data_IF_783667588653
#
_entry.id   IF_783667588653
#
_cell.length_a   1.000
_cell.length_b   1.000
_cell.length_c   1.000
_cell.angle_alpha   90.00
_cell.angle_beta   90.00
_cell.angle_gamma   90.00
#
_symmetry.space_group_name_H-M   'P 1'
#
loop_
_entity.id
_entity.type
_entity.pdbx_description
1 polymer ?
#
# COMPACT_ATOMS: atom_id res chain seq x y z
N UNK A 1 -26.46 -4.86 13.21
CA UNK A 1 -26.49 -3.76 12.34
C UNK A 1 -26.26 -2.53 12.72
N UNK A 2 -24.51 -2.13 11.71
CA UNK A 2 -23.82 -1.17 12.28
C UNK A 2 -24.74 -0.15 11.75
N UNK A 3 -25.19 0.89 12.17
CA UNK A 3 -25.72 2.54 11.77
C UNK A 3 -24.82 3.11 11.30
N UNK A 4 -24.44 3.57 10.69
CA UNK A 4 -23.59 4.59 10.40
C UNK A 4 -23.84 6.11 11.19
N UNK A 5 -23.25 6.55 11.90
CA UNK A 5 -24.08 7.98 12.50
C UNK A 5 -23.27 9.10 11.99
N UNK A 6 -24.36 9.90 11.26
CA UNK A 6 -23.99 11.01 10.31
C UNK A 6 -23.20 11.85 11.52
N UNK A 7 -22.05 12.28 11.18
CA UNK A 7 -20.88 13.00 11.64
C UNK A 7 -21.81 14.47 12.17
N UNK A 8 -21.38 14.47 13.92
CA UNK A 8 -21.58 15.38 14.70
C UNK A 8 -21.30 16.93 14.02
N UNK A 9 -22.23 18.17 13.78
CA UNK A 9 -21.87 19.32 13.59
C UNK A 9 -21.20 19.97 13.96
N UNK A 10 -19.87 20.43 13.57
CA UNK A 10 -19.12 22.29 14.64
C UNK A 10 -20.21 23.28 14.71
N UNK A 11 -19.69 22.89 16.16
CA UNK A 11 -20.73 23.93 17.05
C UNK A 11 -19.71 25.14 17.48
N UNK A 12 -20.09 26.19 17.74
CA UNK A 12 -19.45 27.12 18.52
C UNK A 12 -18.88 26.93 20.27
N UNK A 13 -18.02 26.53 20.19
CA UNK A 13 -17.12 26.69 21.16
C UNK A 13 -16.29 27.75 21.80
N UNK A 14 -16.53 28.21 22.94
CA UNK A 14 -16.30 29.65 23.74
C UNK A 14 -14.67 29.37 24.12
N UNK A 15 -14.47 28.25 24.59
CA UNK A 15 -12.50 28.17 24.10
C UNK A 15 -11.95 28.06 23.92
N UNK A 16 -12.63 28.10 22.17
CA UNK A 16 -11.63 27.74 20.82
C UNK A 16 -12.47 28.76 20.19
N UNK A 17 -13.13 30.13 20.26
CA UNK A 17 -14.16 30.71 19.53
C UNK A 17 -13.20 31.31 17.98
N UNK A 18 -13.93 31.16 16.50
CA UNK A 18 -13.72 31.38 15.66
C UNK A 18 -12.68 32.23 14.80
N UNK A 19 -12.23 32.76 15.83
CA UNK A 19 -10.86 33.45 15.87
C UNK A 19 -9.80 33.68 16.73
N UNK A 20 -9.74 32.43 17.17
CA UNK A 20 -8.53 32.02 18.04
C UNK A 20 -7.59 31.84 17.25
N UNK A 21 -7.27 31.18 15.93
CA UNK A 21 -6.17 30.84 15.25
C UNK A 21 -6.11 32.06 14.63
N UNK A 22 -4.98 32.29 14.06
CA UNK A 22 -4.91 33.55 12.79
C UNK A 22 -4.23 32.70 12.00
N UNK A 23 -3.65 31.34 11.67
CA UNK A 23 -3.09 30.43 10.61
C UNK A 23 -3.59 29.03 10.82
N UNK A 24 -4.20 28.39 9.75
CA UNK A 24 -4.03 26.75 10.16
C UNK A 24 -3.74 26.44 9.44
N UNK A 25 -2.77 25.31 9.33
CA UNK A 25 -2.04 24.19 8.43
C UNK A 25 -2.47 22.77 8.54
N UNK A 26 -2.79 22.68 7.14
CA UNK A 26 -3.23 21.13 6.90
C UNK A 26 -2.42 20.34 6.14
N UNK A 27 -1.67 19.61 6.75
CA UNK A 27 -1.25 18.14 6.28
C UNK A 27 -2.36 17.27 5.62
N UNK A 28 -1.72 16.85 4.37
CA UNK A 28 -2.54 16.00 3.48
C UNK A 28 -3.87 16.26 3.20
N UNK A 29 -3.91 17.69 2.58
CA UNK A 29 -5.11 18.27 2.90
C UNK A 29 -6.29 18.01 2.10
N UNK A 30 -5.66 17.14 0.83
CA UNK A 30 -6.91 16.28 0.10
C UNK A 30 -7.79 15.41 0.74
N UNK A 31 -7.34 14.56 2.03
CA UNK A 31 -8.17 13.88 2.66
C UNK A 31 -8.63 14.76 3.79
N UNK A 32 -8.43 16.08 3.97
CA UNK A 32 -8.89 16.37 5.33
C UNK A 32 -9.81 17.97 5.54
N UNK A 33 -9.89 18.39 4.06
CA UNK A 33 -10.62 19.74 3.53
C UNK A 33 -12.11 18.83 3.42
N UNK A 34 -12.49 17.90 3.38
CA UNK A 34 -13.73 16.69 2.95
C UNK A 34 -14.37 16.06 3.97
N UNK A 35 -15.50 16.02 3.99
CA UNK A 35 -16.48 15.71 5.44
C UNK A 35 -16.18 16.22 7.07
N UNK A 36 -16.08 14.98 7.95
CA UNK A 36 -16.45 15.74 8.90
C UNK A 36 -14.85 16.95 9.22
N UNK A 37 -13.91 16.77 8.57
CA UNK A 37 -13.16 17.65 9.25
C UNK A 37 -13.14 19.22 8.41
N UNK A 38 -13.37 19.12 7.04
CA UNK A 38 -14.11 20.46 6.69
C UNK A 38 -14.80 21.51 7.79
N UNK A 39 -15.76 20.64 8.57
CA UNK A 39 -16.30 21.50 9.36
C UNK A 39 -15.58 22.24 9.99
N UNK A 40 -14.61 21.62 10.76
CA UNK A 40 -13.53 22.24 11.80
C UNK A 40 -12.37 23.26 10.96
N UNK A 41 -12.23 22.85 9.63
CA UNK A 41 -11.19 23.97 9.11
C UNK A 41 -12.34 24.88 8.69
N UNK A 42 -13.31 25.12 8.64
CA UNK A 42 -14.29 26.17 8.37
C UNK A 42 -14.83 26.69 9.64
N UNK A 43 -14.24 26.57 10.39
CA UNK A 43 -15.22 27.20 11.84
C UNK A 43 -14.23 28.17 11.81
N UNK A 44 -12.92 28.07 11.68
CA UNK A 44 -12.07 29.37 12.44
C UNK A 44 -11.90 30.38 11.07
N UNK A 45 -12.04 31.64 11.40
CA UNK A 45 -11.34 32.63 10.77
C UNK A 45 -10.04 32.70 10.39
N UNK A 46 -9.41 31.76 9.97
CA UNK A 46 -8.38 32.05 9.48
C UNK A 46 -7.05 31.60 8.21
N UNK A 47 -6.47 32.17 8.21
CA UNK A 47 -5.56 31.56 6.70
C UNK A 47 -5.12 30.05 7.02
N UNK A 48 -5.58 29.66 5.81
CA UNK A 48 -5.96 28.51 5.94
C UNK A 48 -4.14 27.88 4.55
N UNK A 49 -3.18 27.24 5.23
CA UNK A 49 -2.30 26.61 4.31
C UNK A 49 -2.22 25.17 4.33
N UNK A 50 -2.61 24.69 2.92
CA UNK A 50 -2.86 22.94 2.51
C UNK A 50 -1.13 22.21 2.17
N UNK A 51 -0.91 21.52 3.09
CA UNK A 51 0.06 21.30 2.53
C UNK A 51 -0.32 19.30 1.91
N UNK A 52 0.04 19.23 0.66
CA UNK A 52 -0.18 17.71 -0.20
C UNK A 52 0.89 17.21 -0.71
N UNK A 53 1.24 15.89 -1.11
CA UNK A 53 1.95 15.74 -2.12
C UNK A 53 1.18 14.92 -3.41
N UNK A 54 -0.25 14.93 -3.47
CA UNK A 54 -1.09 14.36 -4.22
C UNK A 54 -2.70 15.31 -4.40
N UNK A 55 -2.66 16.77 -4.84
CA UNK A 55 -3.32 17.45 -5.24
C UNK A 55 -4.25 16.65 -6.11
N UNK A 56 -5.80 17.12 -5.80
CA UNK A 56 -7.06 16.49 -7.12
C UNK A 56 -7.73 17.57 -7.15
N UNK A 57 -8.43 17.73 -8.04
CA UNK A 57 -9.28 18.54 -8.41
C UNK A 57 -9.76 19.48 -7.91
N UNK A 58 -10.47 18.84 -6.42
CA UNK A 58 -11.26 19.51 -5.63
C UNK A 58 -10.59 19.90 -4.31
N UNK A 59 -9.28 19.60 -4.08
CA UNK A 59 -8.51 20.22 -3.37
C UNK A 59 -8.04 21.64 -4.26
N UNK A 60 -7.38 21.72 -5.18
CA UNK A 60 -7.62 23.14 -6.09
C UNK A 60 -8.86 23.94 -6.09
N UNK A 61 -10.10 23.47 -6.21
CA UNK A 61 -10.97 24.22 -5.87
C UNK A 61 -10.97 24.61 -4.38
N UNK A 62 -11.23 23.99 -3.98
CA UNK A 62 -10.96 24.71 -2.03
C UNK A 62 -10.08 25.75 -1.92
N UNK A 63 -8.95 25.83 -2.19
CA UNK A 63 -7.91 26.66 -2.33
C UNK A 63 -7.63 27.68 -3.27
N UNK A 64 -8.99 27.74 -4.13
CA UNK A 64 -8.85 28.17 -5.29
C UNK A 64 -8.00 29.22 -6.38
N UNK A 65 -7.53 27.65 -6.48
CA UNK A 65 -6.24 27.52 -7.12
C UNK A 65 -5.01 28.58 -7.28
N UNK A 66 -5.17 28.60 -5.99
CA UNK A 66 -3.62 29.50 -5.56
C UNK A 66 -2.57 28.38 -4.40
N UNK A 67 -1.99 28.16 -6.03
CA UNK A 67 -0.70 27.56 -5.65
C UNK A 67 0.33 28.13 -5.12
N UNK A 68 0.56 28.18 -4.19
CA UNK A 68 2.18 29.27 -3.78
C UNK A 68 3.46 28.38 -3.92
N UNK A 69 3.55 27.34 -3.85
CA UNK A 69 4.80 26.45 -4.11
C UNK A 69 4.56 25.11 -4.66
N UNK A 70 5.34 24.21 -5.76
CA UNK A 70 5.20 23.01 -6.09
C UNK A 70 6.75 22.57 -6.47
N UNK A 71 6.87 21.18 -5.66
CA UNK A 71 8.18 20.66 -5.54
C UNK A 71 8.18 19.65 -6.02
N UNK A 72 8.13 19.09 -7.68
CA UNK A 72 8.12 17.97 -7.99
C UNK A 72 8.86 16.64 -7.71
N UNK A 73 8.17 15.42 -8.31
CA UNK A 73 9.08 14.09 -7.34
C UNK A 73 10.33 14.00 -8.65
N UNK A 74 10.69 14.95 -10.27
CA UNK A 74 11.25 14.93 -10.93
C UNK A 74 12.39 15.97 -10.39
N UNK A 75 12.06 17.45 -9.54
CA UNK A 75 12.73 17.90 -8.90
C UNK A 75 13.57 17.51 -7.73
N UNK A 76 13.16 16.79 -6.79
CA UNK A 76 13.06 16.07 -5.81
C UNK A 76 14.55 15.20 -6.03
N UNK A 77 14.45 14.09 -7.38
CA UNK A 77 15.17 13.32 -8.11
C UNK A 77 16.57 14.09 -8.25
N UNK A 78 16.52 15.19 -9.12
CA UNK A 78 17.33 15.64 -9.70
C UNK A 78 18.41 16.53 -8.78
N UNK A 79 17.30 17.00 -7.57
CA UNK A 79 18.17 17.65 -6.32
C UNK A 79 18.73 16.38 -5.25
N UNK A 80 18.65 15.14 -5.84
CA UNK A 80 19.22 13.91 -5.23
C UNK A 80 18.73 14.13 -3.49
N UNK A 81 17.42 14.22 -2.90
CA UNK A 81 16.31 14.43 -2.22
C UNK A 81 15.46 13.11 -1.66
N UNK A 82 15.32 12.96 -3.25
CA UNK A 82 14.05 11.16 -3.53
C UNK A 82 15.35 10.50 -4.75
N UNK A 83 15.29 9.27 -4.68
CA UNK A 83 15.50 8.08 -5.41
C UNK A 83 14.36 7.93 -6.76
N UNK A 84 14.70 7.80 -7.46
CA UNK A 84 14.01 7.27 -8.87
C UNK A 84 13.32 6.44 -8.91
N UNK A 85 12.44 5.58 -9.70
CA UNK A 85 11.62 4.18 -9.74
C UNK A 85 11.91 3.75 -10.99
N UNK A 86 11.97 2.40 -11.14
CA UNK A 86 11.96 1.69 -12.22
C UNK A 86 10.42 0.72 -12.15
N UNK A 87 9.72 0.62 -13.10
CA UNK A 87 8.31 -0.33 -13.83
C UNK A 87 8.94 -1.77 -13.91
N UNK A 88 8.97 -2.40 -13.10
CA UNK A 88 9.18 -3.87 -13.49
C UNK A 88 7.56 -4.79 -13.84
N UNK A 89 7.08 -5.02 -14.65
CA UNK A 89 5.86 -5.20 -15.01
C UNK A 89 6.13 -6.91 -15.31
N UNK A 90 4.77 -8.01 -14.28
CA UNK A 90 4.48 -9.01 -14.44
C UNK A 90 3.41 -9.33 -14.81
N UNK A 91 3.70 -9.68 -16.10
CA UNK A 91 1.76 -10.21 -17.01
C UNK A 91 2.13 -11.15 -17.12
N UNK A 92 0.69 -11.93 -16.58
CA UNK A 92 0.15 -13.49 -16.38
C UNK A 92 -0.85 -13.33 -17.46
N UNK A 93 -0.80 -14.82 -18.07
CA UNK A 93 -1.92 -14.71 -19.11
C UNK A 93 -3.10 -14.72 -18.77
N UNK A 94 -3.75 -15.02 -17.91
CA UNK A 94 -4.95 -14.76 -16.78
C UNK A 94 -5.18 -13.67 -16.35
N UNK A 95 -4.24 -13.05 -16.24
CA UNK A 95 -4.43 -11.24 -16.23
C UNK A 95 -4.73 -10.43 -17.00
N UNK A 96 -4.25 -10.83 -18.41
CA UNK A 96 -4.41 -10.14 -19.41
C UNK A 96 -6.09 -10.25 -20.36
N UNK A 97 -6.01 -12.41 -20.47
CA UNK A 97 -7.17 -12.48 -21.04
C UNK A 97 -8.23 -12.92 -20.51
N UNK A 98 -8.06 -12.47 -18.64
CA UNK A 98 -9.25 -13.51 -18.25
C UNK A 98 -8.87 -14.63 -18.26
N UNK A 99 -8.84 -15.58 -17.01
CA UNK A 99 -8.85 -16.94 -16.79
C UNK A 99 -10.03 -17.82 -16.97
N UNK A 100 -10.37 -18.96 -18.02
CA UNK A 100 -11.11 -19.86 -17.67
C UNK A 100 -10.13 -20.86 -16.25
N UNK A 101 -11.07 -20.89 -15.69
CA UNK A 101 -11.03 -22.11 -14.49
C UNK A 101 -11.50 -23.67 -15.05
N UNK A 102 -10.34 -24.54 -14.86
CA UNK A 102 -10.90 -26.07 -15.66
C UNK A 102 -11.26 -26.46 -14.59
N UNK A 103 -12.55 -27.31 -15.39
CA UNK A 103 -13.67 -27.69 -14.57
C UNK A 103 -13.14 -29.23 -13.33
N UNK A 104 -11.79 -29.18 -13.43
CA UNK A 104 -11.23 -30.42 -12.32
C UNK A 104 -10.32 -29.38 -11.52
N UNK A 105 -9.99 -28.02 -11.62
CA UNK A 105 -9.40 -27.34 -10.86
C UNK A 105 -10.22 -26.71 -9.48
N UNK A 106 -9.58 -27.55 -8.03
CA UNK A 106 -10.08 -27.15 -6.83
C UNK A 106 -10.09 -25.52 -6.30
N UNK A 107 -11.05 -25.44 -6.54
CA UNK A 107 -10.72 -23.71 -6.25
C UNK A 107 -11.28 -23.25 -4.70
N UNK A 108 -10.33 -22.42 -3.89
CA UNK A 108 -10.62 -22.13 -2.69
C UNK A 108 -11.26 -21.13 -2.58
N UNK A 109 -12.45 -20.91 -2.31
CA UNK A 109 -14.03 -20.00 -1.83
C UNK A 109 -13.70 -20.04 -0.73
N UNK A 110 -13.45 -18.54 -0.05
CA UNK A 110 -13.31 -17.75 1.13
C UNK A 110 -14.34 -17.06 1.28
N UNK A 111 -15.40 -17.74 2.19
CA UNK A 111 -16.50 -16.54 2.57
C UNK A 111 -16.60 -15.10 3.50
N UNK A 112 -16.75 -14.30 2.95
CA UNK A 112 -16.02 -13.17 3.28
C UNK A 112 -16.15 -12.56 5.31
N UNK A 113 -16.85 -13.55 5.79
CA UNK A 113 -17.66 -12.87 7.35
C UNK A 113 -17.26 -13.98 7.99
N UNK A 114 -17.07 -14.61 7.53
CA UNK A 114 -16.71 -16.28 8.55
C UNK A 114 -15.04 -16.82 8.29
N UNK A 115 -14.96 -16.41 7.40
CA UNK A 115 -13.33 -16.58 6.43
C UNK A 115 -12.81 -18.02 6.69
N UNK A 116 -14.57 -19.15 6.57
CA UNK A 116 -14.33 -20.43 6.33
C UNK A 116 -13.66 -20.57 4.67
N UNK A 117 -12.45 -21.81 4.48
CA UNK A 117 -12.42 -22.10 3.45
C UNK A 117 -13.62 -22.78 3.07
N UNK A 118 -13.66 -23.38 1.77
CA UNK A 118 -15.00 -24.00 1.01
C UNK A 118 -13.72 -24.43 0.00
N UNK A 119 -13.55 -25.67 -0.29
CA UNK A 119 -13.52 -26.14 -1.45
C UNK A 119 -14.31 -26.84 -2.20
N UNK A 120 -14.47 -25.94 -4.09
CA UNK A 120 -15.72 -26.61 -4.44
C UNK A 120 -14.61 -26.94 -5.67
N UNK A 121 -15.25 -28.12 -6.12
CA UNK A 121 -14.96 -28.81 -7.49
C UNK A 121 -15.86 -28.19 -8.46
N UNK A 122 -15.53 -28.04 -9.42
CA UNK A 122 -16.05 -27.19 -10.65
C UNK A 122 -16.44 -27.62 -11.50
N UNK A 123 -17.90 -28.31 -11.62
CA UNK A 123 -18.20 -29.25 -12.36
C UNK A 123 -18.33 -28.99 -13.80
N UNK A 124 -18.28 -27.59 -14.37
CA UNK A 124 -18.12 -26.34 -15.53
C UNK A 124 -17.09 -25.73 -15.51
N UNK A 125 -16.16 -25.78 -16.51
CA UNK A 125 -15.50 -24.12 -16.95
C UNK A 125 -16.10 -23.12 -16.76
N UNK A 126 -15.71 -22.76 -16.01
CA UNK A 126 -16.27 -21.29 -15.75
C UNK A 126 -15.32 -19.96 -16.71
N UNK A 127 -16.08 -19.55 -17.18
CA UNK A 127 -15.25 -18.14 -18.09
C UNK A 127 -15.64 -16.63 -17.18
N UNK A 128 -14.80 -16.58 -16.80
CA UNK A 128 -14.55 -14.50 -16.20
C UNK A 128 -14.02 -14.00 -16.66
N UNK A 129 -14.67 -12.47 -16.41
CA UNK A 129 -14.62 -11.22 -17.00
C UNK A 129 -13.67 -10.85 -16.06
N UNK A 130 -12.57 -10.30 -16.45
CA UNK A 130 -11.54 -9.48 -15.26
C UNK A 130 -11.61 -8.72 -14.27
N UNK A 131 -13.09 -7.87 -14.11
CA UNK A 131 -13.18 -7.44 -13.11
C UNK A 131 -14.27 -8.74 -11.73
N UNK A 132 -14.63 -9.92 -12.36
CA UNK A 132 -14.80 -10.59 -11.33
C UNK A 132 -14.17 -11.64 -10.66
N UNK A 133 -12.57 -11.31 -10.83
CA UNK A 133 -11.61 -12.19 -10.42
C UNK A 133 -11.34 -11.53 -8.89
N UNK A 134 -11.30 -10.02 -8.52
CA UNK A 134 -11.14 -9.25 -7.42
C UNK A 134 -11.99 -9.76 -6.47
N UNK A 135 -13.24 -9.94 -6.49
CA UNK A 135 -13.94 -10.31 -5.27
C UNK A 135 -13.86 -11.42 -4.28
N UNK A 136 -14.08 -12.76 -4.96
CA UNK A 136 -14.50 -13.69 -3.92
C UNK A 136 -13.41 -14.94 -4.52
N UNK A 137 -12.44 -15.05 -5.31
CA UNK A 137 -11.45 -16.52 -5.88
C UNK A 137 -10.12 -15.66 -5.54
N UNK A 138 -9.07 -16.68 -4.64
CA UNK A 138 -8.38 -16.54 -4.67
C UNK A 138 -7.41 -17.41 -5.44
N UNK A 139 -6.81 -17.34 -6.43
CA UNK A 139 -5.90 -18.13 -7.12
C UNK A 139 -4.57 -18.49 -6.53
N UNK A 140 -4.73 -19.69 -6.10
CA UNK A 140 -3.08 -19.52 -5.42
C UNK A 140 -1.91 -19.69 -6.22
N UNK A 141 -2.77 -20.19 -7.59
CA UNK A 141 -1.63 -20.14 -8.57
C UNK A 141 -0.97 -18.87 -9.35
N UNK A 142 -1.90 -18.26 -9.09
CA UNK A 142 -1.24 -16.68 -9.38
C UNK A 142 -0.40 -16.15 -8.53
N UNK A 143 -1.07 -16.60 -7.35
CA UNK A 143 0.22 -15.98 -6.45
C UNK A 143 1.51 -16.33 -6.57
N UNK A 144 1.64 -17.77 -6.93
CA UNK A 144 2.88 -18.26 -6.76
C UNK A 144 3.14 -18.41 -7.87
N UNK A 145 2.49 -17.73 -9.48
CA UNK A 145 2.97 -17.40 -10.57
C UNK A 145 3.95 -16.00 -10.20
N UNK A 146 3.89 -14.91 -9.72
CA UNK A 146 3.83 -14.00 -9.53
C UNK A 146 4.77 -13.62 -8.76
N UNK A 147 5.00 -14.43 -7.49
CA UNK A 147 5.91 -14.89 -6.75
C UNK A 147 7.20 -15.54 -7.14
N UNK A 148 7.06 -16.29 -7.98
CA UNK A 148 7.90 -17.10 -8.68
C UNK A 148 8.99 -16.04 -9.77
N UNK A 149 7.99 -15.12 -10.42
CA UNK A 149 8.51 -14.34 -11.58
C UNK A 149 9.44 -13.35 -10.71
N UNK A 150 9.14 -12.85 -10.17
CA UNK A 150 9.79 -12.27 -8.62
C UNK A 150 11.27 -12.87 -8.41
N UNK A 151 11.29 -13.93 -7.58
CA UNK A 151 12.09 -14.45 -6.93
C UNK A 151 12.82 -15.24 -8.29
N UNK A 152 12.75 -15.26 -9.93
CA UNK A 152 13.86 -15.73 -10.52
C UNK A 152 14.31 -14.65 -11.38
N UNK A 153 13.84 -13.35 -11.32
CA UNK A 153 14.23 -11.85 -11.82
C UNK A 153 14.96 -11.15 -11.02
N UNK A 154 14.60 -11.40 -10.09
CA UNK A 154 15.42 -9.66 -8.83
C UNK A 154 16.71 -10.25 -9.00
N UNK A 155 17.64 -11.59 -9.36
CA UNK A 155 19.26 -11.21 -9.34
C UNK A 155 19.10 -10.13 -10.48
N UNK A 156 18.79 -10.18 -11.83
CA UNK A 156 18.74 -9.36 -13.09
C UNK A 156 18.74 -8.61 -12.87
N UNK A 157 17.46 -7.79 -11.50
CA UNK A 157 17.01 -6.28 -11.84
C UNK A 157 18.13 -6.13 -10.42
N UNK A 158 18.79 -6.82 -9.70
CA UNK A 158 20.08 -6.15 -9.11
C UNK A 158 21.27 -6.85 -9.02
N UNK A 159 22.13 -6.76 -10.31
CA UNK A 159 22.74 -7.65 -10.51
C UNK A 159 24.09 -7.94 -9.35
N UNK A 160 23.99 -6.74 -8.87
CA UNK A 160 25.87 -6.43 -8.00
C UNK A 160 25.03 -7.04 -6.69
N UNK A 161 23.55 -7.42 -6.46
CA UNK A 161 23.16 -7.78 -5.06
C UNK A 161 23.66 -8.92 -4.87
N UNK A 162 24.06 -9.79 -3.63
CA UNK A 162 23.87 -10.66 -3.38
C UNK A 162 22.65 -11.10 -2.34
N UNK A 163 22.22 -10.25 -0.94
CA UNK A 163 20.71 -10.38 -0.72
C UNK A 163 19.46 -9.97 -1.21
N UNK A 164 18.15 -10.49 -1.29
CA UNK A 164 16.99 -10.29 -1.83
C UNK A 164 16.87 -8.49 -1.23
N UNK A 165 16.80 -7.39 -2.10
CA UNK A 165 16.31 -6.07 -1.29
C UNK A 165 15.23 -6.10 -0.81
N UNK A 166 15.04 -4.96 0.31
CA UNK A 166 13.99 -5.35 0.96
C UNK A 166 13.03 -4.86 0.36
N UNK A 167 11.45 -5.58 0.68
CA UNK A 167 10.64 -5.69 -0.39
C UNK A 167 9.42 -5.70 0.52
N UNK A 168 8.43 -4.61 0.04
CA UNK A 168 7.04 -4.38 0.70
C UNK A 168 5.56 -4.95 -0.57
N UNK A 169 5.37 -6.39 -0.31
CA UNK A 169 3.91 -6.42 -0.66
C UNK A 169 2.95 -5.82 -0.34
N UNK A 170 1.71 -5.20 -1.45
CA UNK A 170 0.58 -5.07 -1.33
C UNK A 170 0.00 -5.75 -1.24
N UNK A 171 -0.96 -6.96 -0.55
CA UNK A 171 -1.95 -7.23 -0.91
C UNK A 171 -3.58 -6.97 -0.91
N UNK A 172 -4.54 -7.63 -1.79
CA UNK A 172 -5.93 -6.63 -1.48
C UNK A 172 -6.63 -7.25 -0.24
N UNK A 173 -6.21 -8.07 0.99
CA UNK A 173 -6.80 -8.02 2.24
C UNK A 173 -6.17 -9.08 3.13
N UNK A 174 -6.46 -9.23 4.24
CA UNK A 174 -5.89 -9.84 5.20
C UNK A 174 -5.75 -11.26 5.21
N UNK A 175 -6.32 -11.96 4.76
CA UNK A 175 -6.58 -13.06 3.87
C UNK A 175 -5.86 -13.81 2.83
N UNK A 176 -5.47 -12.29 1.73
CA UNK A 176 -5.05 -12.50 1.02
C UNK A 176 -3.43 -12.48 1.65
N UNK A 177 -2.96 -11.36 2.43
CA UNK A 177 -1.63 -11.38 2.61
C UNK A 177 -1.18 -12.79 3.40
N UNK A 178 -1.92 -13.32 4.23
CA UNK A 178 -1.61 -14.63 4.06
C UNK A 178 -1.11 -15.87 3.64
N UNK A 179 -1.42 -15.49 2.53
CA UNK A 179 -1.97 -16.86 1.38
C UNK A 179 -0.70 -16.02 0.63
N UNK A 180 0.29 -14.99 0.32
CA UNK A 180 1.16 -14.25 -0.27
C UNK A 180 2.31 -14.88 0.81
N UNK A 181 2.18 -14.92 1.90
CA UNK A 181 3.16 -14.67 2.68
C UNK A 181 3.33 -16.47 2.98
N UNK A 182 2.44 -17.38 2.84
CA UNK A 182 2.46 -18.44 3.03
C UNK A 182 3.45 -18.94 1.48
N UNK A 183 3.25 -18.41 0.45
CA UNK A 183 3.71 -18.72 -1.03
C UNK A 183 4.98 -18.02 -1.12
N UNK A 184 5.14 -17.29 -0.36
CA UNK A 184 6.89 -16.43 -0.47
C UNK A 184 7.38 -17.25 -0.13
N UNK A 185 7.33 -17.80 1.52
CA UNK A 185 7.82 -18.88 1.92
C UNK A 185 7.99 -20.34 1.45
N UNK A 186 7.78 -20.58 0.69
CA UNK A 186 7.31 -22.17 -0.15
C UNK A 186 8.38 -21.84 -1.08
N UNK A 187 8.03 -20.45 -1.73
CA UNK A 187 9.15 -20.87 -3.37
C UNK A 187 10.27 -20.10 -3.29
N UNK A 188 10.64 -19.45 -1.65
CA UNK A 188 11.93 -18.53 -1.38
C UNK A 188 12.58 -19.84 -0.73
N UNK A 189 12.05 -20.99 -0.11
CA UNK A 189 12.53 -22.01 1.14
C UNK A 189 12.75 -21.25 2.38
N UNK A 190 12.20 -20.40 2.75
CA UNK A 190 12.46 -19.76 4.01
C UNK A 190 11.48 -19.41 5.04
N UNK A 191 12.32 -19.61 6.03
CA UNK A 191 11.21 -19.63 6.98
C UNK A 191 10.13 -18.03 7.39
N UNK A 192 9.94 -18.14 8.68
CA UNK A 192 9.13 -16.83 9.43
C UNK A 192 9.85 -15.89 9.84
N UNK A 193 11.00 -15.45 9.59
CA UNK A 193 11.59 -14.36 9.86
C UNK A 193 12.01 -14.01 8.20
N UNK A 194 11.88 -14.65 7.32
CA UNK A 194 11.98 -13.94 6.48
C UNK A 194 11.37 -13.34 5.37
N UNK A 195 10.36 -13.44 5.51
CA UNK A 195 8.71 -13.34 4.89
C UNK A 195 7.81 -12.86 6.02
N UNK A 196 7.07 -11.86 6.37
CA UNK A 196 6.27 -11.33 7.71
C UNK A 196 5.00 -10.80 6.97
N UNK A 197 4.13 -11.06 7.73
CA UNK A 197 2.68 -9.75 7.79
C UNK A 197 2.67 -9.20 8.40
N UNK A 198 2.79 -7.94 7.86
CA UNK A 198 2.24 -6.33 9.23
C UNK A 198 0.88 -5.78 8.72
N UNK A 199 -0.28 -6.55 9.30
CA UNK A 199 -1.73 -5.76 9.42
C UNK A 199 -2.08 -5.53 10.87
N UNK A 200 -3.02 -4.56 11.12
CA UNK A 200 -3.52 -3.80 12.27
C UNK A 200 -3.95 -5.06 12.63
N UNK A 201 -4.23 -5.98 12.20
CA UNK A 201 -4.60 -7.50 13.06
C UNK A 201 -3.92 -8.34 13.40
N UNK A 202 -2.49 -7.88 12.85
CA UNK A 202 -1.28 -8.64 13.73
C UNK A 202 -1.21 -8.66 15.35
N UNK A 203 -0.56 -9.54 16.03
CA UNK A 203 -0.64 -9.19 17.11
C UNK A 203 0.23 -8.23 18.05
N UNK A 204 1.90 -8.33 16.72
CA UNK A 204 2.39 -7.58 17.30
C UNK A 204 2.84 -6.43 16.15
N UNK A 205 2.39 -5.80 15.59
CA UNK A 205 2.94 -4.89 13.64
C UNK A 205 4.37 -3.97 14.27
N UNK A 206 4.24 -3.25 15.73
CA UNK A 206 4.89 -1.94 15.80
C UNK A 206 6.40 -2.64 15.53
N UNK A 207 6.63 -3.79 16.33
CA UNK A 207 7.76 -4.58 16.25
C UNK A 207 8.47 -5.23 15.57
N UNK A 208 7.24 -5.76 14.74
CA UNK A 208 7.70 -6.69 13.13
C UNK A 208 7.88 -5.26 12.09
N UNK A 209 7.85 -4.17 12.25
CA UNK A 209 8.02 -2.90 11.63
C UNK A 209 9.32 -2.54 11.68
N UNK A 210 9.61 -2.36 12.84
CA UNK A 210 11.10 -2.14 13.42
C UNK A 210 11.95 -2.77 13.44
N UNK A 211 12.28 -3.91 13.11
CA UNK A 211 12.84 -4.84 12.80
C UNK A 211 12.82 -5.08 11.23
N UNK A 212 11.49 -5.18 10.53
CA UNK A 212 12.07 -4.84 9.12
C UNK A 212 12.60 -3.68 8.65
N UNK A 213 12.55 -2.24 9.62
CA UNK A 213 13.41 -0.97 9.02
C UNK A 213 14.91 -1.00 9.52
N UNK A 214 15.02 -1.80 10.36
CA UNK A 214 16.16 -1.83 11.16
C UNK A 214 17.43 -3.19 10.80
N UNK A 215 16.70 -4.15 11.12
CA UNK A 215 17.22 -5.42 11.27
C UNK A 215 17.47 -6.27 9.66
N UNK A 216 18.32 -7.07 9.30
CA UNK A 216 18.82 -8.01 8.29
C UNK A 216 16.93 -8.58 7.96
N UNK A 217 16.35 -8.99 9.02
CA UNK A 217 14.57 -9.87 9.15
C UNK A 217 14.16 -9.00 9.58
N UNK A 218 13.05 -8.96 9.05
CA UNK A 218 12.58 -9.83 7.87
C UNK A 218 13.01 -9.16 6.05
N UNK A 219 12.82 -9.47 5.27
CA UNK A 219 13.58 -9.13 3.80
C UNK A 219 11.80 -9.04 3.17
N UNK A 220 11.48 -9.49 3.57
CA UNK A 220 9.89 -8.95 2.73
C UNK A 220 8.89 -8.88 3.62
N UNK A 221 8.11 -8.02 3.53
CA UNK A 221 7.17 -7.66 4.45
C UNK A 221 5.36 -7.52 3.28
N UNK A 222 4.44 -8.26 4.17
CA UNK A 222 3.59 -7.83 3.15
C UNK A 222 2.29 -7.41 3.85
N UNK A 223 1.55 -6.21 2.82
CA UNK A 223 0.26 -5.86 4.20
C UNK A 223 -0.07 -5.46 2.87
N UNK A 224 -2.15 -4.98 4.12
CA UNK A 224 -2.77 -4.40 3.19
C UNK A 224 -3.04 -2.98 2.82
N UNK A 225 -3.01 -2.04 3.97
CA UNK A 225 -3.40 -0.64 4.12
C UNK A 225 -2.22 -0.48 4.98
N UNK A 226 -0.80 -1.17 5.64
CA UNK A 226 -0.64 -0.63 7.23
C UNK A 226 0.90 -0.57 7.08
N UNK A 227 0.93 0.25 5.68
CA UNK A 227 2.59 1.21 5.77
C UNK A 227 1.93 2.60 5.34
N UNK A 228 0.52 2.69 5.70
CA UNK A 228 0.17 4.03 4.15
C UNK A 228 0.00 5.15 5.30
N UNK A 229 0.40 5.03 6.89
CA UNK A 229 -0.02 6.30 7.92
C UNK A 229 1.51 6.47 8.73
N UNK A 230 2.58 6.99 8.81
CA UNK A 230 3.47 7.40 9.72
C UNK A 230 4.90 6.64 9.51
N UNK A 231 4.91 5.70 9.33
CA UNK A 231 6.24 4.69 9.11
C UNK A 231 6.91 4.84 8.41
N UNK A 232 8.30 5.13 8.65
CA UNK A 232 9.36 5.47 6.79
C UNK A 232 10.04 4.12 7.11
N UNK A 233 10.12 3.38 5.88
CA UNK A 233 11.38 2.07 6.09
C UNK A 233 12.25 2.69 5.13
N UNK A 234 13.28 3.38 5.43
CA UNK A 234 14.26 4.08 4.49
C UNK A 234 15.38 2.80 3.54
N UNK A 235 15.83 1.65 4.10
CA UNK A 235 15.92 0.81 3.46
C UNK A 235 14.99 0.14 2.45
N UNK A 236 14.12 0.49 2.33
CA UNK A 236 12.89 -0.10 1.14
C UNK A 236 13.16 -0.12 -0.18
N UNK A 237 13.76 -0.91 -1.04
CA UNK A 237 14.36 -0.98 -2.31
C UNK A 237 12.91 -1.32 -3.62
N UNK A 238 12.41 -2.68 -2.83
CA UNK A 238 11.64 -3.06 -3.67
C UNK A 238 9.67 -2.70 -3.28
N UNK A 239 8.83 -2.56 -4.24
CA UNK A 239 7.24 -2.35 -4.20
C UNK A 239 7.02 -3.53 -4.63
N UNK A 240 5.76 -4.55 -4.55
CA UNK A 240 5.17 -5.17 -5.34
C UNK A 240 3.58 -5.41 -5.35
N UNK A 241 3.55 -5.18 -6.23
CA UNK A 241 1.87 -4.47 -6.22
C UNK A 241 1.06 -6.21 -6.65
N UNK A 242 0.46 -6.71 -5.45
CA UNK A 242 -0.51 -7.60 -5.78
C UNK A 242 -1.87 -7.29 -5.41
N UNK A 243 -2.66 -6.02 -5.98
CA UNK A 243 -3.73 -5.68 -5.49
C UNK A 243 -3.92 -4.86 -7.00
N UNK A 244 -4.96 -4.32 -7.05
CA UNK A 244 -5.45 -3.19 -8.24
C UNK A 244 -5.29 -2.02 -7.32
N UNK A 245 -4.78 -1.08 -7.60
CA UNK A 245 -4.64 -0.11 -7.12
C UNK A 245 -5.84 1.37 -7.83
N UNK A 246 -7.31 1.74 -8.04
CA UNK A 246 -7.76 2.40 -8.60
C UNK A 246 -7.93 4.00 -8.33
N UNK A 247 -7.23 3.89 -6.92
CA UNK A 247 -6.52 5.71 -6.61
C UNK A 247 -5.59 5.73 -6.91
N UNK A 248 -5.14 6.89 -8.15
CA UNK A 248 -4.09 7.49 -8.22
C UNK A 248 -3.17 7.98 -7.40
N UNK A 249 -3.87 8.60 -6.36
CA UNK A 249 -3.33 9.45 -5.19
C UNK A 249 -2.67 8.13 -4.13
N UNK A 250 -3.61 7.28 -4.04
CA UNK A 250 -3.59 6.24 -3.18
C UNK A 250 -1.88 5.30 -3.75
N UNK A 251 -1.59 5.36 -4.97
CA UNK A 251 -0.83 4.73 -5.81
C UNK A 251 0.42 5.14 -5.27
N UNK A 252 0.29 6.71 -5.72
CA UNK A 252 1.23 7.86 -5.51
C UNK A 252 1.86 7.69 -3.94
N UNK A 253 1.24 7.16 -3.01
CA UNK A 253 1.25 7.21 -1.66
C UNK A 253 1.96 5.97 -1.36
N UNK A 254 1.67 4.78 -1.99
CA UNK A 254 2.15 3.77 -1.74
C UNK A 254 4.03 4.20 -2.32
N UNK A 255 4.08 4.28 -3.77
CA UNK A 255 5.26 4.25 -4.25
C UNK A 255 6.28 5.17 -3.20
N UNK A 256 6.00 6.50 -2.96
CA UNK A 256 6.40 7.42 -2.08
C UNK A 256 7.52 6.73 -0.85
N UNK A 257 7.16 5.55 -0.34
CA UNK A 257 7.68 4.61 0.67
C UNK A 257 8.74 4.18 -0.16
N UNK A 258 9.33 4.09 -1.12
CA UNK A 258 10.29 2.85 -1.83
C UNK A 258 11.49 4.17 -2.22
N UNK A 259 10.68 5.95 -2.76
CA UNK A 259 11.70 6.77 -3.19
C UNK A 259 12.70 7.21 -2.33
N UNK A 260 13.16 6.51 -1.04
CA UNK A 260 13.56 7.56 -0.27
C UNK A 260 15.05 7.19 -0.08
N UNK A 261 16.21 8.41 0.19
CA UNK A 261 17.65 8.27 0.15
C UNK A 261 17.97 7.96 1.43
N UNK A 262 19.30 6.75 1.31
CA UNK A 262 19.65 6.33 2.21
C UNK A 262 20.99 6.40 2.37
N UNK A 263 22.12 6.33 3.02
CA UNK A 263 23.33 6.39 2.76
C UNK A 263 23.73 4.60 2.49
N UNK A 264 24.94 4.63 1.66
CA UNK A 264 25.48 3.69 1.54
C UNK A 264 25.67 2.39 2.70
N UNK A 265 26.44 3.65 3.95
CA UNK A 265 27.28 2.65 4.96
C UNK A 265 25.60 2.32 5.47
N UNK A 266 24.54 2.75 5.92
CA UNK A 266 23.18 2.93 6.67
C UNK A 266 22.82 1.74 5.99
N UNK A 267 22.94 1.51 4.87
CA UNK A 267 22.17 1.14 3.29
C UNK A 267 22.79 -0.67 4.36
N UNK A 268 23.98 -0.92 4.37
CA UNK A 268 24.88 -2.15 4.81
C UNK A 268 24.86 -2.53 5.90
N UNK A 269 23.71 -1.54 7.14
CA UNK A 269 23.68 -2.27 8.36
C UNK A 269 22.62 -3.08 8.21
N UNK A 270 21.77 -3.06 6.87
CA UNK A 270 20.28 -3.72 7.08
C UNK A 270 20.03 -4.91 5.87
N UNK A 271 21.28 -4.42 4.31
CA UNK A 271 21.56 -5.50 3.54
C UNK A 271 22.95 -5.39 3.52
N UNK A 272 23.56 -6.21 4.16
CA UNK A 272 25.41 -6.24 3.67
C UNK A 272 25.25 -6.48 2.62
#
# INVERSE_FOLDING_TARGET
KWRRREPLPVVYNAALPPEYFDVVVIDECHRSIYNLWRQVVEYFDAFLIGLTATPDNRTYGFFQKNVVSEYTHEEAVADRVNVGNEIYLIETEVTQSGGTIEAEQLVERRERQTRARRWELQDEPAVYAAPQLDRSVVNPDQIRTVVRAFRDNWPGIFPDRRELPKTLIFAKTDSHADDIVQTVRQEFGQGNDFCRKITNAAKNPKSSLTAFRNDYYPRIAVTVDMIATGTDVRPLECLLFMRDVKSRSYFEQMKGRGTRVLMPDDLRKVTP
#
